data_IF_213264295308
#
_entry.id   IF_213264295308
#
_cell.length_a   1.000
_cell.length_b   1.000
_cell.length_c   1.000
_cell.angle_alpha   90.00
_cell.angle_beta   90.00
_cell.angle_gamma   90.00
#
_symmetry.space_group_name_H-M   'P 1'
#
loop_
_entity.id
_entity.type
_entity.pdbx_description
1 polymer ?
#
# COMPACT_ATOMS: atom_id res chain seq x y z
N UNK A 1 7.88 10.99 -1.34
CA UNK A 1 6.55 10.91 -0.52
C UNK A 1 6.43 9.05 -0.69
N UNK A 2 6.39 8.87 0.34
CA UNK A 2 6.05 7.29 1.28
C UNK A 2 4.98 7.29 1.76
N UNK A 3 4.03 6.06 0.93
CA UNK A 3 2.58 5.51 1.65
C UNK A 3 2.81 4.55 2.38
N UNK A 4 2.27 4.61 3.41
CA UNK A 4 2.28 3.42 4.43
C UNK A 4 0.80 2.88 4.88
N UNK A 5 0.09 2.54 3.92
CA UNK A 5 -1.33 2.42 4.66
C UNK A 5 -1.09 0.98 4.97
N UNK A 6 -1.98 0.05 6.22
CA UNK A 6 -1.71 -0.83 6.65
C UNK A 6 -3.00 -1.21 7.31
N UNK A 7 -3.91 -1.56 6.93
CA UNK A 7 -3.60 -2.19 5.27
C UNK A 7 -4.91 -2.20 4.52
N UNK A 8 -4.89 -1.98 3.18
CA UNK A 8 -6.28 -1.99 2.63
C UNK A 8 -7.08 -3.12 3.21
N UNK A 9 -8.10 -2.79 2.82
CA UNK A 9 -9.36 -4.29 2.66
C UNK A 9 -9.38 -4.44 4.51
N UNK A 10 -8.62 -5.48 4.94
CA UNK A 10 -8.70 -5.90 6.18
C UNK A 10 -8.30 -5.02 7.67
N UNK A 11 -7.44 -3.62 7.45
CA UNK A 11 -6.78 -3.10 8.06
C UNK A 11 -5.69 -3.67 9.11
N UNK A 12 -4.94 -2.96 9.98
CA UNK A 12 -4.11 -3.66 10.09
C UNK A 12 -4.65 -3.93 12.07
N UNK A 13 -3.90 -3.05 12.18
CA UNK A 13 -4.70 -2.66 14.11
C UNK A 13 -6.15 -2.90 14.16
N UNK A 14 -6.45 -3.49 15.40
CA UNK A 14 -8.07 -3.03 16.55
C UNK A 14 -8.37 -1.88 15.70
N UNK A 15 -9.33 -1.82 15.32
CA UNK A 15 -10.17 -0.61 15.02
C UNK A 15 -9.56 0.60 13.85
N UNK A 16 -8.52 -0.37 13.15
CA UNK A 16 -8.45 0.87 11.75
C UNK A 16 -9.37 0.83 10.93
N UNK A 17 -9.85 1.73 10.76
CA UNK A 17 -10.88 1.74 9.26
C UNK A 17 -10.87 1.11 8.05
N UNK A 18 -11.52 0.38 7.07
CA UNK A 18 -10.85 -0.55 5.93
C UNK A 18 -12.51 -0.61 4.96
N UNK A 19 -12.06 -0.51 4.02
CA UNK A 19 -13.50 -0.40 3.06
C UNK A 19 -13.14 -1.79 2.36
N UNK A 20 -14.32 -2.18 1.25
CA UNK A 20 -14.18 -3.59 0.50
C UNK A 20 -13.71 -3.08 -0.79
N UNK A 21 -13.74 -1.68 -0.92
CA UNK A 21 -13.05 -0.66 -2.42
C UNK A 21 -11.81 -0.28 -2.03
N UNK A 22 -10.85 -0.62 -0.73
CA UNK A 22 -10.06 -0.05 -1.11
C UNK A 22 -8.66 -0.36 -1.32
N UNK A 23 -8.67 -1.47 -2.28
CA UNK A 23 -7.77 -1.68 -3.03
C UNK A 23 -7.74 -1.15 -4.89
N UNK A 24 -9.14 -1.10 -4.76
CA UNK A 24 -9.61 0.32 -5.99
C UNK A 24 -9.28 1.85 -5.84
N UNK A 25 -9.59 2.14 -4.12
CA UNK A 25 -9.33 3.60 -3.81
C UNK A 25 -7.90 3.79 -3.50
N UNK A 26 -7.30 2.71 -3.33
CA UNK A 26 -5.51 2.70 -3.11
C UNK A 26 -4.65 2.95 -4.29
N UNK A 27 -5.01 2.13 -5.84
CA UNK A 27 -4.62 2.82 -6.92
C UNK A 27 -5.43 4.06 -7.43
N UNK A 28 -6.35 4.41 -7.05
CA UNK A 28 -7.07 5.96 -7.47
C UNK A 28 -5.80 7.49 -6.39
N UNK A 29 -5.34 6.95 -5.43
CA UNK A 29 -4.95 7.70 -4.48
C UNK A 29 -3.36 7.77 -5.14
N UNK A 30 -2.95 6.54 -5.63
CA UNK A 30 -1.66 6.35 -5.72
C UNK A 30 -1.40 7.23 -6.85
N UNK A 31 -2.45 7.26 -8.10
CA UNK A 31 -2.67 8.12 -9.18
C UNK A 31 -2.70 9.21 -9.11
N UNK A 32 -3.80 9.85 -7.78
CA UNK A 32 -3.59 11.21 -7.86
C UNK A 32 -2.39 11.57 -7.16
N UNK A 33 -2.00 11.11 -6.26
CA UNK A 33 -0.20 11.39 -5.94
C UNK A 33 0.71 11.83 -7.11
N UNK A 34 0.32 10.74 -8.06
CA UNK A 34 1.76 11.08 -8.87
C UNK A 34 1.44 11.93 -10.00
N UNK A 35 0.10 12.36 -10.28
CA UNK A 35 -0.30 13.32 -11.11
C UNK A 35 -0.20 14.90 -10.53
N UNK A 36 -0.01 15.08 -9.08
CA UNK A 36 -0.14 16.27 -8.31
C UNK A 36 1.63 16.23 -7.67
N UNK A 37 2.19 15.29 -7.75
CA UNK A 37 3.46 15.33 -7.84
C UNK A 37 4.70 16.29 -8.47
N UNK A 38 5.62 16.78 -8.46
CA UNK A 38 6.66 17.43 -9.07
C UNK A 38 7.44 16.67 -9.52
N UNK A 39 8.11 16.69 -11.22
CA UNK A 39 8.91 16.09 -11.77
C UNK A 39 10.27 15.49 -10.83
N UNK A 40 10.73 14.30 -10.94
CA UNK A 40 11.87 13.83 -10.41
C UNK A 40 11.78 13.71 -8.72
N UNK A 41 10.60 13.69 -8.28
CA UNK A 41 10.02 13.44 -7.04
C UNK A 41 9.58 11.55 -6.66
N UNK A 42 10.07 11.47 -6.07
CA UNK A 42 9.88 9.69 -5.65
C UNK A 42 8.31 9.16 -4.86
N UNK A 43 7.67 8.62 -5.32
CA UNK A 43 6.12 7.72 -4.75
C UNK A 43 6.91 6.49 -4.99
N UNK A 44 6.79 6.08 -3.25
CA UNK A 44 7.28 4.74 -2.90
C UNK A 44 5.89 4.41 -1.84
N UNK A 45 5.67 3.06 -1.72
CA UNK A 45 5.00 2.70 -0.63
C UNK A 45 5.39 1.25 -0.25
N UNK A 46 5.22 1.21 1.18
CA UNK A 46 5.85 0.14 1.68
C UNK A 46 4.47 -0.74 1.73
N UNK A 47 4.98 -1.90 1.54
CA UNK A 47 4.31 -3.43 1.25
C UNK A 47 4.43 -4.54 2.11
N UNK A 48 2.95 -5.65 2.43
CA UNK A 48 3.12 -6.58 3.76
C UNK A 48 4.06 -7.42 2.64
N UNK A 49 5.00 -8.21 3.87
CA UNK A 49 5.40 -9.79 3.09
C UNK A 49 4.35 -11.07 2.82
N UNK A 50 3.50 -10.92 4.05
CA UNK A 50 2.31 -12.04 3.94
C UNK A 50 1.88 -11.75 2.86
N UNK A 51 1.20 -13.33 2.27
CA UNK A 51 -0.28 -13.34 1.34
C UNK A 51 -0.97 -12.90 1.21
N UNK A 52 -1.54 -13.16 2.74
CA UNK A 52 -2.71 -12.93 3.19
C UNK A 52 -3.42 -11.36 2.97
N UNK A 53 -2.35 -10.40 3.44
CA UNK A 53 -2.20 -8.85 3.10
C UNK A 53 -2.00 -8.84 1.81
N UNK A 54 -1.01 -9.21 1.20
CA UNK A 54 -0.72 -9.03 -0.18
C UNK A 54 -2.24 -9.03 -1.31
N UNK A 55 -2.82 -9.48 -1.06
CA UNK A 55 -3.75 -10.33 -1.81
C UNK A 55 -4.94 -8.81 -1.78
N UNK A 56 -4.70 -7.90 -1.03
CA UNK A 56 -5.70 -7.21 -1.00
C UNK A 56 -4.84 -5.63 -1.83
N UNK A 57 -3.90 -5.86 -2.48
CA UNK A 57 -3.85 -4.77 -3.59
C UNK A 57 -3.48 -5.26 -4.63
N UNK A 58 -3.88 -4.47 -5.55
CA UNK A 58 -3.73 -3.98 -7.11
C UNK A 58 -2.27 -3.82 -7.94
N UNK A 59 -1.34 -5.07 -7.22
CA UNK A 59 0.28 -4.84 -7.08
C UNK A 59 0.19 -4.12 -9.02
N UNK A 60 -0.31 -4.84 -9.80
CA UNK A 60 0.42 -4.74 -11.38
C UNK A 60 -0.25 -3.20 -11.85
N UNK A 61 -1.59 -2.66 -11.15
CA UNK A 61 -2.31 -0.95 -11.70
C UNK A 61 -1.35 -0.61 -10.84
N UNK A 62 -0.95 -0.33 -9.06
CA UNK A 62 -0.56 0.28 -8.29
C UNK A 62 1.21 0.54 -8.79
N UNK A 63 1.82 -0.55 -9.47
CA UNK A 63 3.34 -0.26 -9.61
C UNK A 63 3.05 0.55 -11.11
N UNK A 64 2.33 1.27 -11.85
CA UNK A 64 2.30 2.13 -12.67
C UNK A 64 2.49 3.53 -12.59
N UNK A 65 2.23 3.91 -10.58
CA UNK A 65 2.19 4.64 -10.45
C UNK A 65 3.12 5.30 -9.31
N UNK A 66 3.93 4.24 -8.96
CA UNK A 66 5.04 3.88 -7.76
C UNK A 66 6.27 4.23 -8.57
N UNK A 67 7.45 4.51 -7.91
CA UNK A 67 8.87 4.37 -8.40
C UNK A 67 9.10 2.70 -7.62
N UNK A 68 8.77 2.59 -6.55
CA UNK A 68 9.16 0.99 -6.01
C UNK A 68 8.51 0.78 -4.97
N UNK A 69 8.14 -0.70 -4.52
CA UNK A 69 7.51 -0.77 -3.13
C UNK A 69 8.95 -1.15 -2.31
N UNK A 70 8.36 -1.03 -1.11
CA UNK A 70 9.13 -0.96 0.00
C UNK A 70 8.64 -2.29 0.56
N UNK A 71 8.89 -3.83 0.59
CA UNK A 71 8.63 -4.84 1.04
C UNK A 71 8.79 -5.15 2.85
N UNK A 72 8.00 -4.86 3.69
CA UNK A 72 8.24 -5.46 5.06
C UNK A 72 8.63 -6.87 5.41
N UNK A 73 9.75 -6.87 5.03
CA UNK A 73 9.99 -8.34 4.96
C UNK A 73 10.54 -8.43 6.87
N UNK A 74 10.01 -8.20 7.64
CA UNK A 74 9.99 -8.28 9.20
C UNK A 74 8.83 -8.58 10.04
N UNK A 75 8.51 -8.69 11.01
CA UNK A 75 7.54 -8.89 11.91
C UNK A 75 6.70 -10.01 11.20
N UNK A 76 7.62 -11.53 10.62
CA UNK A 76 7.19 -12.29 10.48
C UNK A 76 6.41 -13.38 11.40
N UNK A 77 7.39 -13.31 12.56
CA UNK A 77 6.74 -14.24 13.99
C UNK A 77 7.04 -13.28 15.02
N UNK A 78 6.21 -13.39 16.10
CA UNK A 78 6.28 -12.86 16.90
C UNK A 78 5.65 -13.21 18.20
N UNK A 79 5.34 -12.97 19.41
CA UNK A 79 4.77 -13.13 20.98
C UNK A 79 3.25 -12.99 20.70
N UNK A 80 2.77 -12.60 20.30
CA UNK A 80 1.12 -12.48 19.56
C UNK A 80 0.38 -13.84 19.01
#
# INVERSE_FOLDING_TARGET
VDIDWEYPITGGDGGTHHDSNDDVNLTALLQKFRELMQPGTLLTMATPASEFRGDNYQINQDQYHLDWFNLMTYDLYGAW
#
